data_IF_405048059556
#
_entry.id   IF_405048059556
#
_cell.length_a   1.000
_cell.length_b   1.000
_cell.length_c   1.000
_cell.angle_alpha   90.00
_cell.angle_beta   90.00
_cell.angle_gamma   90.00
#
_symmetry.space_group_name_H-M   'P 1'
#
loop_
_entity.id
_entity.type
_entity.pdbx_description
1 polymer ?
#
# COMPACT_ATOMS: atom_id res chain seq x y z
N UNK A 1 14.90 14.74 3.83
CA UNK A 1 14.55 13.75 4.29
C UNK A 1 13.54 13.54 4.61
N UNK A 2 12.20 12.84 4.08
CA UNK A 2 11.20 12.70 4.64
C UNK A 2 10.90 11.59 5.66
N UNK A 3 10.72 12.03 6.82
CA UNK A 3 9.64 10.95 7.63
C UNK A 3 9.47 9.57 6.88
N UNK A 4 10.52 9.12 7.00
CA UNK A 4 10.55 7.73 6.72
C UNK A 4 10.04 6.73 7.46
N UNK A 5 9.91 7.11 8.89
CA UNK A 5 9.93 6.57 10.16
C UNK A 5 8.78 6.83 10.81
N UNK A 6 7.65 7.40 10.64
CA UNK A 6 6.49 7.82 11.49
C UNK A 6 5.36 6.63 11.48
N UNK A 7 5.17 5.74 12.59
CA UNK A 7 4.21 5.62 13.16
C UNK A 7 2.59 6.35 12.95
N UNK A 8 1.69 5.78 12.55
CA UNK A 8 0.70 6.77 12.25
C UNK A 8 -0.45 6.61 13.43
N UNK A 9 -0.54 7.78 14.53
CA UNK A 9 -1.70 7.40 15.34
C UNK A 9 -2.26 8.57 15.75
N UNK A 10 -3.27 7.98 16.06
CA UNK A 10 -4.66 8.89 16.64
C UNK A 10 -4.35 9.56 17.74
N UNK A 11 -4.26 11.02 17.50
CA UNK A 11 -4.84 11.95 18.51
C UNK A 11 -5.33 11.45 19.58
N UNK A 12 -5.09 11.54 20.71
CA UNK A 12 -5.67 11.35 22.06
C UNK A 12 -6.60 10.21 22.18
N UNK A 13 -6.05 8.75 21.64
CA UNK A 13 -6.38 7.51 21.43
C UNK A 13 -5.01 7.10 22.06
N UNK A 14 -5.51 6.12 22.72
CA UNK A 14 -4.49 4.95 23.53
C UNK A 14 -3.71 3.91 22.86
N UNK A 15 -2.97 3.48 22.16
CA UNK A 15 -1.95 2.97 21.32
C UNK A 15 -2.81 1.26 21.65
N UNK A 16 -3.40 1.02 22.43
CA UNK A 16 -3.60 -0.14 22.48
C UNK A 16 -5.63 -0.35 21.90
N UNK A 17 -6.02 0.80 21.59
CA UNK A 17 -6.91 0.57 20.57
C UNK A 17 -6.67 1.24 19.47
N UNK A 18 -6.13 2.00 18.94
CA UNK A 18 -5.51 2.39 17.87
C UNK A 18 -4.54 1.33 17.01
N UNK A 19 -3.85 0.67 17.40
CA UNK A 19 -2.98 -0.50 16.75
C UNK A 19 -4.00 -1.50 16.80
N UNK A 20 -4.61 -1.62 15.37
CA UNK A 20 -5.26 -2.68 14.82
C UNK A 20 -4.34 -3.69 14.47
N UNK A 21 -3.95 -5.30 15.10
CA UNK A 21 -2.97 -5.91 14.96
C UNK A 21 -3.90 -7.16 13.63
N UNK A 22 -3.21 -6.92 12.29
CA UNK A 22 -3.99 -7.51 11.31
C UNK A 22 -3.25 -9.15 11.14
N UNK A 23 -1.92 -9.08 10.38
CA UNK A 23 -1.48 -10.28 9.61
C UNK A 23 -0.51 -10.56 10.60
N UNK A 24 0.13 -11.91 10.75
CA UNK A 24 1.27 -11.91 11.12
C UNK A 24 2.65 -13.09 10.18
N UNK A 25 3.73 -12.92 10.43
CA UNK A 25 4.57 -13.63 10.03
C UNK A 25 5.56 -13.81 10.80
N UNK A 26 6.27 -15.30 11.17
CA UNK A 26 6.83 -15.28 12.05
C UNK A 26 8.26 -16.43 11.55
N UNK A 27 9.25 -16.31 12.06
CA UNK A 27 10.12 -17.53 12.29
C UNK A 27 10.42 -18.06 13.91
N UNK A 28 11.22 -18.76 14.23
CA UNK A 28 11.26 -19.62 15.20
C UNK A 28 11.71 -18.86 16.39
N UNK A 29 11.96 -17.88 16.62
CA UNK A 29 12.40 -16.18 17.05
C UNK A 29 11.87 -15.19 16.89
N UNK A 30 11.24 -14.50 16.02
CA UNK A 30 10.73 -13.32 15.82
C UNK A 30 9.04 -13.85 15.11
N UNK A 31 8.59 -12.53 15.64
CA UNK A 31 7.23 -12.54 14.80
C UNK A 31 7.16 -11.23 14.21
N UNK A 32 6.73 -10.74 13.15
CA UNK A 32 6.58 -9.60 12.27
C UNK A 32 5.32 -9.21 12.14
N UNK A 33 3.94 -8.66 12.96
CA UNK A 33 3.36 -7.94 12.79
C UNK A 33 2.30 -6.72 11.92
N UNK A 34 1.81 -7.00 11.41
CA UNK A 34 1.15 -5.37 10.66
C UNK A 34 0.31 -5.29 11.40
N UNK A 35 0.92 -3.80 11.21
CA UNK A 35 -0.65 -2.77 12.01
C UNK A 35 -1.15 -1.61 10.74
N UNK A 36 -2.14 -2.33 10.21
CA UNK A 36 -2.34 -1.49 8.83
C UNK A 36 -2.75 0.29 8.83
N UNK A 37 -3.71 0.29 9.84
CA UNK A 37 -3.77 1.62 9.90
C UNK A 37 -2.63 2.74 10.66
N UNK A 38 -1.64 1.97 11.32
CA UNK A 38 -0.74 2.77 11.71
C UNK A 38 0.66 2.69 11.01
N UNK A 39 0.08 2.33 9.84
CA UNK A 39 1.33 2.05 8.57
C UNK A 39 2.85 1.62 9.48
N UNK A 40 2.78 0.35 9.51
CA UNK A 40 3.75 -0.05 10.92
C UNK A 40 3.81 -1.48 10.84
N UNK A 41 4.72 -2.11 11.06
CA UNK A 41 5.07 -3.51 11.28
C UNK A 41 5.74 -3.57 13.02
N UNK A 42 5.11 -4.33 13.91
CA UNK A 42 5.60 -4.65 14.92
C UNK A 42 6.65 -5.74 15.08
N UNK A 43 8.09 -5.59 15.71
CA UNK A 43 8.88 -6.79 15.88
C UNK A 43 8.43 -7.61 17.15
N UNK A 44 8.01 -8.65 17.44
CA UNK A 44 8.18 -9.52 18.21
C UNK A 44 9.23 -10.08 18.69
N UNK A 45 9.79 -10.38 19.82
CA UNK A 45 10.21 -11.35 20.75
C UNK A 45 9.91 -12.91 21.38
N UNK A 46 9.72 -13.73 20.07
CA UNK A 46 8.80 -14.92 20.43
C UNK A 46 9.59 -15.43 21.96
N UNK A 47 10.88 -15.37 22.53
CA UNK A 47 11.12 -16.14 23.51
C UNK A 47 10.89 -15.20 25.13
N UNK A 48 11.07 -14.03 24.44
CA UNK A 48 10.57 -13.00 26.17
C UNK A 48 9.35 -12.62 26.22
N UNK A 49 8.50 -12.76 24.41
CA UNK A 49 6.97 -12.41 24.33
C UNK A 49 6.89 -10.88 24.48
N UNK A 50 7.87 -9.88 24.12
CA UNK A 50 8.08 -8.71 24.20
C UNK A 50 7.67 -7.62 22.73
N UNK A 51 7.41 -6.58 22.98
CA UNK A 51 7.78 -5.92 21.48
C UNK A 51 8.91 -5.41 21.61
N UNK A 52 9.85 -5.61 20.59
CA UNK A 52 11.43 -4.90 20.23
C UNK A 52 11.48 -3.54 19.51
N UNK A 53 10.16 -3.40 18.54
CA UNK A 53 10.21 -2.14 17.95
C UNK A 53 8.85 -2.12 17.42
N UNK A 54 8.29 -1.33 16.94
CA UNK A 54 7.55 -0.68 16.01
C UNK A 54 7.90 0.18 14.93
N UNK A 55 8.34 -0.04 13.64
CA UNK A 55 9.09 0.31 12.41
C UNK A 55 7.72 0.82 11.34
N UNK A 56 8.20 1.80 11.13
CA UNK A 56 6.90 2.41 9.82
C UNK A 56 7.09 1.50 8.71
N UNK A 57 6.35 1.18 8.23
CA UNK A 57 5.94 0.92 6.78
C UNK A 57 6.63 1.86 5.65
N UNK A 58 6.71 3.04 5.76
CA UNK A 58 6.92 4.32 5.01
C UNK A 58 6.02 4.67 3.66
N UNK A 59 6.40 5.48 2.71
CA UNK A 59 5.29 5.82 1.91
C UNK A 59 5.99 5.66 0.21
N UNK A 60 4.48 5.11 -0.24
CA UNK A 60 5.14 5.62 -1.81
C UNK A 60 5.00 7.14 -2.00
N UNK A 61 6.08 7.33 -3.50
CA UNK A 61 6.34 8.73 -3.37
C UNK A 61 5.41 8.57 -5.00
N UNK A 62 4.44 9.36 -5.54
CA UNK A 62 3.67 9.39 -6.56
C UNK A 62 4.42 10.72 -7.20
N UNK A 63 5.47 11.12 -6.57
CA UNK A 63 6.47 11.93 -7.99
C UNK A 63 6.99 11.16 -8.83
N UNK A 64 7.78 10.46 -7.81
CA UNK A 64 8.57 9.57 -8.77
C UNK A 64 7.90 8.02 -9.10
N UNK A 65 6.60 7.78 -8.77
CA UNK A 65 6.22 6.72 -9.43
C UNK A 65 4.75 7.55 -9.92
N UNK A 66 4.79 7.72 -10.78
CA UNK A 66 3.01 8.29 -11.38
C UNK A 66 2.17 7.20 -11.56
N UNK A 67 0.75 7.95 -11.03
CA UNK A 67 -0.45 6.55 -10.68
C UNK A 67 -1.56 7.53 -11.55
N UNK A 68 -2.39 6.85 -11.38
CA UNK A 68 -4.20 7.19 -11.87
C UNK A 68 -4.76 7.04 -10.70
N UNK A 69 -5.40 8.58 -10.48
CA UNK A 69 -6.58 8.58 -9.57
C UNK A 69 -7.51 9.26 -10.03
N UNK A 70 -7.71 9.53 -11.12
CA UNK A 70 -9.02 10.01 -11.98
C UNK A 70 -9.72 8.48 -12.32
N UNK A 71 -11.10 9.05 -11.82
CA UNK A 71 -11.99 7.63 -12.02
C UNK A 71 -13.22 8.43 -13.03
N UNK A 72 -12.71 9.22 -13.72
CA UNK A 72 -13.67 9.56 -14.92
C UNK A 72 -12.91 9.44 -16.06
N UNK A 73 -11.92 9.21 -16.50
CA UNK A 73 -11.15 9.57 -17.91
C UNK A 73 -11.71 7.74 -18.16
N UNK A 74 -11.58 7.04 -17.61
CA UNK A 74 -11.69 5.50 -18.71
C UNK A 74 -10.86 5.00 -18.87
N UNK A 75 -10.03 5.39 -18.68
CA UNK A 75 -8.14 5.15 -19.12
C UNK A 75 -6.82 4.65 -18.28
N UNK A 76 -5.60 4.20 -18.00
CA UNK A 76 -5.07 4.41 -17.05
C UNK A 76 -4.27 5.62 -18.01
N UNK A 77 -4.15 6.20 -16.97
CA UNK A 77 -3.42 7.80 -17.46
C UNK A 77 -2.90 8.11 -15.85
N UNK A 78 -1.29 7.75 -15.41
CA UNK A 78 -0.59 7.59 -15.01
C UNK A 78 0.15 9.58 -14.97
N UNK A 79 -0.09 10.12 -13.86
CA UNK A 79 0.38 11.28 -13.54
C UNK A 79 1.19 11.39 -12.49
N UNK A 80 2.14 12.24 -12.37
CA UNK A 80 3.22 12.81 -11.03
C UNK A 80 2.62 13.76 -10.06
N UNK A 81 2.04 13.61 -9.26
CA UNK A 81 1.82 14.15 -8.29
C UNK A 81 2.95 14.96 -7.20
N UNK A 82 3.63 15.82 -7.12
CA UNK A 82 4.72 16.40 -6.28
C UNK A 82 4.72 15.91 -4.68
N UNK A 83 3.38 16.82 -4.53
CA UNK A 83 2.58 16.84 -3.42
C UNK A 83 1.65 15.40 -2.73
N UNK A 84 1.59 14.54 -3.09
CA UNK A 84 0.79 13.31 -2.88
C UNK A 84 1.99 12.15 -2.52
N UNK A 85 1.50 11.69 -1.25
CA UNK A 85 2.27 10.12 -0.99
C UNK A 85 1.04 9.45 -0.98
N UNK A 86 1.55 7.91 -0.83
CA UNK A 86 0.73 7.00 -0.21
C UNK A 86 1.34 6.03 0.70
N UNK A 87 0.25 6.65 1.82
CA UNK A 87 0.44 5.55 3.16
C UNK A 87 0.40 4.22 2.83
N UNK A 88 1.49 3.82 2.87
CA UNK A 88 1.72 1.95 2.63
C UNK A 88 0.48 1.03 3.16
N UNK A 89 0.65 1.34 4.58
CA UNK A 89 -0.65 0.81 5.40
C UNK A 89 -0.65 -0.79 4.82
N UNK A 90 0.51 -1.81 5.68
CA UNK A 90 0.29 -3.28 5.49
C UNK A 90 -0.77 -3.87 5.85
N UNK A 91 -0.93 -4.83 4.83
CA UNK A 91 -2.21 -5.97 4.66
C UNK A 91 -1.16 -7.23 5.12
N UNK A 92 -1.69 -7.81 4.34
CA UNK A 92 -0.80 -8.72 4.27
C UNK A 92 1.05 -9.25 4.19
N UNK A 93 1.20 -9.87 5.26
CA UNK A 93 2.73 -10.05 5.15
C UNK A 93 3.52 -11.51 5.07
N UNK A 94 4.74 -11.46 4.27
CA UNK A 94 5.42 -13.24 4.62
C UNK A 94 6.12 -12.67 4.69
N UNK A 95 7.60 -13.66 4.88
CA UNK A 95 9.10 -13.99 5.05
C UNK A 95 9.69 -14.76 4.19
N UNK A 96 10.77 -14.69 4.06
CA UNK A 96 11.92 -15.53 2.91
C UNK A 96 13.31 -15.04 3.87
N UNK A 97 13.89 -16.33 4.14
CA UNK A 97 15.67 -16.28 3.72
C UNK A 97 16.03 -15.78 2.65
N UNK A 98 17.29 -15.31 2.50
CA UNK A 98 18.19 -15.07 1.95
C UNK A 98 19.53 -14.75 1.95
N UNK A 99 20.51 -15.59 1.73
CA UNK A 99 22.03 -15.07 2.29
C UNK A 99 22.21 -14.86 3.46
N UNK A 100 21.44 -15.73 4.79
CA UNK A 100 21.46 -15.43 6.26
C UNK A 100 20.95 -14.30 6.61
N UNK A 101 19.94 -13.89 5.62
CA UNK A 101 19.16 -12.50 6.42
C UNK A 101 17.81 -12.89 6.24
N UNK A 102 17.04 -12.36 7.16
CA UNK A 102 15.42 -12.60 7.17
C UNK A 102 15.12 -11.31 6.11
N UNK A 103 13.80 -11.55 5.44
CA UNK A 103 13.16 -10.28 4.57
C UNK A 103 11.79 -10.51 4.72
N UNK A 104 11.32 -9.53 4.84
CA UNK A 104 9.51 -9.35 5.14
C UNK A 104 9.16 -8.74 3.61
N UNK A 105 8.33 -9.51 3.31
CA UNK A 105 7.02 -8.98 2.19
C UNK A 105 6.02 -8.37 2.13
N UNK A 106 5.35 -7.44 1.96
CA UNK A 106 4.42 -6.90 2.88
C UNK A 106 3.59 -6.68 0.96
N UNK A 107 2.05 -6.58 1.21
CA UNK A 107 1.27 -6.45 0.53
C UNK A 107 0.56 -4.67 1.02
N UNK A 108 0.70 -3.86 0.05
CA UNK A 108 0.11 -2.50 0.97
C UNK A 108 -0.68 -1.60 0.26
N UNK A 109 -2.29 -2.69 1.01
CA UNK A 109 -3.74 -2.60 0.17
C UNK A 109 -4.33 -1.09 0.85
N UNK A 110 -3.96 -0.53 2.32
CA UNK A 110 -4.39 0.68 3.11
C UNK A 110 -5.66 0.59 3.62
N UNK A 111 -6.39 0.35 4.73
CA UNK A 111 -7.85 1.14 5.00
C UNK A 111 -7.72 2.55 6.03
N UNK A 112 -8.55 2.21 6.12
CA UNK A 112 -9.19 3.95 6.85
C UNK A 112 -10.04 3.45 8.20
N UNK A 113 -9.56 4.07 9.46
CA UNK A 113 -10.02 3.75 11.07
C UNK A 113 -11.38 4.15 10.98
N UNK A 114 -12.35 2.91 10.75
CA UNK A 114 -13.98 3.00 10.76
C UNK A 114 -14.72 2.92 12.51
N UNK A 115 -14.18 3.44 12.98
CA UNK A 115 -14.60 3.30 14.77
C UNK A 115 -15.99 3.88 14.66
N UNK A 116 -17.60 3.48 14.85
CA UNK A 116 -18.47 3.81 14.81
C UNK A 116 -19.07 4.94 13.89
N UNK A 117 -18.55 5.95 14.13
CA UNK A 117 -19.50 7.77 13.75
C UNK A 117 -18.16 7.85 13.21
N UNK A 118 -17.06 7.56 13.26
CA UNK A 118 -15.39 8.17 13.18
C UNK A 118 -15.07 7.55 12.03
N UNK A 119 -14.74 8.12 10.75
CA UNK A 119 -14.12 7.81 9.44
C UNK A 119 -12.81 8.58 9.16
N UNK A 120 -11.84 8.57 9.22
CA UNK A 120 -10.64 9.37 8.37
C UNK A 120 -10.46 9.62 7.17
N UNK A 121 -11.55 9.75 6.40
CA UNK A 121 -11.52 10.04 5.08
C UNK A 121 -12.24 11.55 4.51
N UNK A 122 -11.45 11.85 3.82
CA UNK A 122 -11.44 13.40 3.16
C UNK A 122 -11.79 13.07 1.93
N UNK A 123 -12.98 13.01 1.39
CA UNK A 123 -13.50 12.84 0.29
C UNK A 123 -13.87 14.33 -0.78
N UNK A 124 -12.81 14.45 -1.76
CA UNK A 124 -12.90 16.06 -2.44
C UNK A 124 -13.30 15.59 -3.86
N UNK A 125 -13.96 16.32 -4.32
CA UNK A 125 -14.90 16.29 -5.77
C UNK A 125 -14.06 17.53 -6.45
N UNK A 126 -13.11 17.08 -7.43
CA UNK A 126 -12.73 17.86 -8.51
C UNK A 126 -13.51 18.44 -9.71
N UNK A 127 -14.54 17.63 -9.82
CA UNK A 127 -15.42 18.18 -10.96
C UNK A 127 -16.42 19.02 -9.99
N UNK A 128 -16.25 19.40 -9.21
CA UNK A 128 -17.18 20.56 -8.77
C UNK A 128 -16.28 21.62 -7.86
N UNK A 129 -14.87 21.45 -8.22
CA UNK A 129 -14.45 22.76 -7.81
C UNK A 129 -13.80 22.73 -6.60
N UNK A 130 -13.89 21.43 -5.65
CA UNK A 130 -12.88 21.22 -4.60
C UNK A 130 -11.63 20.61 -5.06
N UNK A 131 -10.11 20.90 -3.96
CA UNK A 131 -9.31 20.68 -4.11
C UNK A 131 -8.63 19.54 -3.37
N UNK A 132 -7.77 19.15 -3.36
CA UNK A 132 -6.94 17.87 -2.11
C UNK A 132 -7.25 19.21 -1.17
N UNK A 133 -6.95 18.13 0.55
CA UNK A 133 -7.05 18.63 1.63
C UNK A 133 -6.21 20.05 1.93
N UNK A 134 -4.74 20.13 0.96
CA UNK A 134 -4.16 20.66 1.21
C UNK A 134 -4.04 21.95 -0.04
N UNK A 135 -4.48 21.95 -0.36
CA UNK A 135 -5.36 22.49 -1.39
C UNK A 135 -4.49 22.41 -2.89
N UNK A 136 -2.93 22.02 -2.74
CA UNK A 136 -2.54 21.82 -3.97
C UNK A 136 -2.70 21.05 -5.20
N UNK A 137 -3.25 20.17 -5.03
CA UNK A 137 -4.06 19.44 -6.15
C UNK A 137 -5.30 20.36 -6.66
N UNK A 138 -5.13 20.59 -7.83
CA UNK A 138 -6.49 21.30 -8.09
C UNK A 138 -6.99 20.86 -9.90
N UNK A 139 -8.02 20.64 -9.91
CA UNK A 139 -8.61 20.27 -11.46
C UNK A 139 -8.06 20.85 -12.30
N UNK A 140 -7.20 22.33 -12.35
CA UNK A 140 -6.03 23.31 -13.23
C UNK A 140 -4.59 22.23 -13.70
N UNK A 141 -4.56 21.77 -12.33
CA UNK A 141 -3.09 21.60 -12.38
C UNK A 141 -2.67 19.88 -12.44
N UNK A 142 -4.16 19.09 -12.09
CA UNK A 142 -3.72 17.91 -12.19
C UNK A 142 -4.86 17.39 -13.66
N UNK A 143 -5.41 18.01 -13.76
CA UNK A 143 -6.91 17.47 -14.97
C UNK A 143 -7.68 16.43 -14.33
N UNK A 144 -7.77 16.37 -13.06
CA UNK A 144 -9.03 15.65 -12.25
C UNK A 144 -10.37 16.08 -13.02
N UNK A 145 -11.29 15.51 -12.56
CA UNK A 145 -12.62 15.34 -12.93
C UNK A 145 -13.68 14.63 -11.88
N UNK A 146 -13.33 13.71 -11.49
CA UNK A 146 -13.96 13.04 -10.29
C UNK A 146 -13.60 13.23 -9.18
N UNK A 147 -13.70 12.04 -8.66
CA UNK A 147 -13.79 12.34 -6.65
C UNK A 147 -12.41 11.59 -6.47
N UNK A 148 -11.61 11.94 -5.61
CA UNK A 148 -10.80 11.22 -4.57
C UNK A 148 -10.78 11.19 -3.14
N UNK A 149 -10.48 9.92 -2.62
CA UNK A 149 -10.23 9.74 -1.23
C UNK A 149 -9.07 9.89 -0.65
N UNK A 150 -8.78 11.19 -0.09
CA UNK A 150 -7.33 11.16 0.82
C UNK A 150 -7.59 10.84 2.09
N UNK A 151 -6.51 10.48 2.75
CA UNK A 151 -6.46 10.44 4.55
C UNK A 151 -6.55 11.86 4.98
N UNK A 152 -7.79 11.47 5.70
CA UNK A 152 -7.72 13.22 6.74
C UNK A 152 -6.91 13.00 8.02
N UNK A 153 -5.82 13.61 7.77
CA UNK A 153 -5.14 14.26 8.80
C UNK A 153 -4.94 15.00 10.07
N UNK A 154 -6.14 15.61 9.76
CA UNK A 154 -6.16 16.28 11.10
C UNK A 154 -6.03 16.07 12.11
N UNK A 155 -6.24 15.15 12.45
CA UNK A 155 -6.82 13.98 14.18
C UNK A 155 -5.22 13.24 13.70
N UNK A 156 -3.84 13.04 13.29
CA UNK A 156 -3.01 12.32 12.87
C UNK A 156 -1.70 13.06 13.47
N UNK A 157 -1.00 12.58 14.20
CA UNK A 157 0.67 13.79 14.32
C UNK A 157 1.63 12.49 13.11
N UNK A 158 2.83 13.44 12.81
CA UNK A 158 3.72 12.72 11.89
C UNK A 158 3.71 12.92 10.51
N UNK A 159 2.55 13.50 10.23
CA UNK A 159 2.24 13.29 8.71
C UNK A 159 2.60 15.13 8.14
N UNK A 160 3.51 15.45 7.41
CA UNK A 160 3.63 16.62 7.30
C UNK A 160 2.54 17.44 6.36
N UNK A 161 2.04 18.56 6.89
CA UNK A 161 1.03 19.58 6.19
C UNK A 161 1.21 19.40 4.77
N UNK A 162 2.65 19.40 4.45
CA UNK A 162 2.95 20.02 2.89
C UNK A 162 2.35 18.80 2.07
N UNK A 163 1.93 17.79 2.31
CA UNK A 163 2.07 16.75 1.43
C UNK A 163 0.02 16.47 2.05
N UNK A 164 -0.45 15.73 0.66
CA UNK A 164 -1.67 15.17 0.47
C UNK A 164 -1.32 13.80 0.91
N UNK A 165 -2.27 12.79 1.14
CA UNK A 165 -1.87 11.01 1.06
C UNK A 165 -3.28 10.82 1.06
N UNK A 166 -2.82 9.52 0.57
CA UNK A 166 -4.01 8.60 -0.29
C UNK A 166 -3.52 7.31 0.82
N UNK A 167 -4.78 6.26 1.17
CA UNK A 167 -4.79 5.22 1.69
C UNK A 167 -3.78 4.15 0.74
N UNK A 168 -2.93 3.40 1.11
CA UNK A 168 -2.39 2.19 0.37
C UNK A 168 -1.52 2.73 -0.15
N UNK A 169 -0.43 2.04 -0.86
CA UNK A 169 0.64 2.07 -1.44
C UNK A 169 0.54 1.57 -2.78
N UNK A 170 -1.17 0.99 -3.03
CA UNK A 170 -0.71 0.56 -4.64
C UNK A 170 0.01 -0.76 -5.06
N UNK A 171 0.68 -0.91 -3.98
CA UNK A 171 2.37 -1.34 -4.22
C UNK A 171 2.38 -2.98 -3.09
N UNK A 172 3.79 -3.51 -3.53
CA UNK A 172 3.61 -4.47 -2.16
C UNK A 172 6.07 -3.86 -1.93
N UNK A 173 6.29 -3.95 -1.29
CA UNK A 173 7.27 -3.62 -0.51
C UNK A 173 8.27 -4.60 0.15
N UNK A 174 9.47 -4.76 0.00
CA UNK A 174 10.54 -6.24 0.63
C UNK A 174 11.16 -5.25 1.54
N UNK A 175 11.59 -5.07 2.70
CA UNK A 175 12.32 -5.04 4.08
C UNK A 175 13.36 -5.81 4.06
N UNK A 176 14.78 -5.68 3.95
CA UNK A 176 15.74 -6.19 4.57
C UNK A 176 15.74 -6.48 6.56
N UNK A 177 15.50 -7.61 7.30
CA UNK A 177 15.76 -7.25 8.71
C UNK A 177 17.19 -7.16 9.04
N UNK A 178 17.34 -5.78 10.07
CA UNK A 178 18.50 -5.29 10.27
C UNK A 178 18.08 -5.31 11.87
N UNK A 179 18.88 -6.16 13.06
CA UNK A 179 18.60 -6.09 14.66
C UNK A 179 17.08 -6.50 14.49
N UNK A 180 16.86 -5.52 15.45
CA UNK A 180 15.10 -5.04 15.72
C UNK A 180 14.38 -3.76 14.71
N UNK A 181 15.43 -3.53 13.84
CA UNK A 181 15.05 -2.93 12.81
C UNK A 181 15.15 -3.07 11.22
N UNK A 182 14.01 -2.69 10.34
CA UNK A 182 14.24 -3.05 8.72
C UNK A 182 14.37 -1.78 7.53
N UNK A 183 14.74 -2.06 6.78
CA UNK A 183 15.51 -1.59 5.67
C UNK A 183 14.70 -1.80 4.55
N UNK A 184 13.97 -0.71 3.60
CA UNK A 184 13.50 -0.89 2.59
C UNK A 184 14.71 -1.57 1.77
N UNK A 185 14.38 -2.41 1.15
CA UNK A 185 15.42 -2.71 -0.51
C UNK A 185 14.63 -2.44 -1.45
N UNK A 186 13.36 -3.16 -1.71
CA UNK A 186 12.66 -2.69 -2.95
C UNK A 186 10.64 -2.32 -2.70
N UNK A 187 10.53 -1.79 -3.96
CA UNK A 187 8.69 -1.08 -3.92
C UNK A 187 8.88 -1.30 -5.59
N UNK A 188 7.88 -2.09 -5.59
CA UNK A 188 7.13 -2.04 -7.11
C UNK A 188 6.51 -1.22 -7.24
N UNK A 189 6.30 -0.02 -6.47
CA UNK A 189 5.94 1.66 -7.08
C UNK A 189 4.39 1.39 -7.18
N UNK A 190 3.87 1.58 -8.78
CA UNK A 190 3.07 1.35 -9.55
C UNK A 190 3.28 0.57 -10.91
N UNK A 191 3.97 -0.41 -10.45
CA UNK A 191 4.15 -1.57 -11.25
C UNK A 191 2.75 -2.45 -11.09
N UNK A 192 2.59 -2.40 -9.94
CA UNK A 192 0.72 -3.51 -10.50
C UNK A 192 -0.31 -2.61 -11.04
N UNK A 193 -0.47 -1.76 -10.89
CA UNK A 193 -1.09 -0.68 -11.92
C UNK A 193 -0.75 -0.78 -13.19
N UNK A 194 0.09 -0.54 -13.82
CA UNK A 194 0.75 -0.55 -14.97
C UNK A 194 0.76 -2.26 -15.44
N UNK A 195 0.88 -3.34 -14.97
CA UNK A 195 0.65 -4.18 -15.04
C UNK A 195 -1.04 -4.62 -15.37
N UNK A 196 -2.05 -4.30 -14.27
CA UNK A 196 -3.36 -4.63 -14.88
C UNK A 196 -3.86 -4.05 -15.57
N UNK A 197 -3.32 -2.56 -15.95
CA UNK A 197 -3.64 -1.69 -17.37
C UNK A 197 -3.09 -2.48 -18.95
N UNK A 198 -2.36 -3.10 -18.36
CA UNK A 198 -0.97 -3.91 -19.90
C UNK A 198 -2.17 -5.14 -20.18
N UNK A 199 -2.60 -5.83 -18.87
CA UNK A 199 -3.02 -7.16 -19.10
C UNK A 199 -4.45 -7.14 -19.39
N UNK A 200 -5.25 -6.54 -18.50
CA UNK A 200 -6.93 -6.03 -18.52
C UNK A 200 -7.41 -4.17 -18.72
N UNK A 201 -7.09 -3.96 -19.75
CA UNK A 201 -7.17 -2.50 -20.28
C UNK A 201 -8.52 -1.62 -20.16
N UNK A 202 -9.73 -2.91 -20.72
CA UNK A 202 -10.77 -2.48 -20.04
C UNK A 202 -11.39 -2.60 -18.85
N UNK A 203 -10.70 -3.29 -17.34
CA UNK A 203 -11.27 -3.26 -16.44
C UNK A 203 -10.27 -2.80 -15.36
N UNK A 204 -9.14 -1.79 -16.15
CA UNK A 204 -8.25 -1.25 -15.15
C UNK A 204 -8.95 -0.51 -13.84
N UNK A 205 -8.32 -0.64 -12.81
CA UNK A 205 -8.96 -0.04 -11.07
C UNK A 205 -10.71 -0.64 -11.30
N UNK A 206 -11.03 -1.77 -11.75
CA UNK A 206 -12.12 -2.11 -11.49
C UNK A 206 -12.57 -2.76 -9.98
N UNK A 207 -14.18 -2.56 -9.70
CA UNK A 207 -14.11 -2.90 -7.79
C UNK A 207 -14.23 -4.45 -8.03
N UNK A 208 -14.46 -5.06 -7.14
CA UNK A 208 -14.83 -6.77 -6.84
C UNK A 208 -16.02 -7.14 -7.26
N UNK A 209 -17.27 -5.75 -7.06
CA UNK A 209 -18.56 -6.10 -7.71
C UNK A 209 -18.99 -5.44 -8.76
N UNK A 210 -17.97 -4.79 -9.63
CA UNK A 210 -18.32 -4.31 -10.58
C UNK A 210 -17.06 -4.08 -11.72
N UNK A 211 -17.42 -4.66 -12.96
CA UNK A 211 -16.60 -4.79 -14.02
C UNK A 211 -16.04 -3.16 -14.56
N UNK A 212 -16.68 -1.83 -14.20
CA UNK A 212 -16.66 -0.77 -14.76
C UNK A 212 -14.59 -0.01 -14.27
N UNK A 213 -14.45 0.36 -15.37
CA UNK A 213 -13.35 0.92 -15.57
C UNK A 213 -12.94 2.50 -14.73
N UNK A 214 -12.09 2.35 -13.58
CA UNK A 214 -11.38 3.23 -12.94
C UNK A 214 -12.37 3.32 -11.66
N UNK A 215 -13.41 2.21 -11.20
CA UNK A 215 -14.13 2.63 -10.49
C UNK A 215 -13.65 2.79 -8.89
N UNK A 216 -11.88 2.11 -8.74
CA UNK A 216 -11.08 2.49 -7.82
C UNK A 216 -10.22 3.15 -7.91
N UNK A 217 -9.79 3.93 -9.02
CA UNK A 217 -8.97 4.97 -9.27
C UNK A 217 -8.52 5.67 -8.48
N UNK A 218 -9.93 6.84 -7.90
CA UNK A 218 -10.40 7.89 -7.05
C UNK A 218 -10.12 7.28 -5.17
N UNK A 219 -9.23 6.09 -4.88
CA UNK A 219 -9.44 5.76 -3.82
C UNK A 219 -8.58 5.00 -3.64
N UNK A 220 -8.52 4.02 -3.47
CA UNK A 220 -7.15 2.51 -3.23
C UNK A 220 -6.34 1.55 -4.39
N UNK A 221 -7.18 1.98 -5.73
CA UNK A 221 -6.55 1.19 -6.76
C UNK A 221 -6.67 -0.49 -6.60
N UNK A 222 -5.79 -0.76 -7.17
CA UNK A 222 -5.85 -1.96 -7.45
C UNK A 222 -5.75 -3.00 -5.93
N UNK A 223 -5.97 -2.26 -4.95
CA UNK A 223 -5.66 -2.90 -3.93
C UNK A 223 -4.62 -4.32 -3.42
N UNK A 224 -3.21 -4.62 -3.43
CA UNK A 224 -2.88 -5.32 -3.38
C UNK A 224 -3.44 -5.83 -1.52
N UNK A 225 -3.73 -7.01 -1.09
CA UNK A 225 -4.18 -7.04 -0.02
C UNK A 225 -3.66 -8.33 0.32
N UNK A 226 -3.11 -9.17 -0.04
CA UNK A 226 -2.02 -10.95 0.43
C UNK A 226 -0.86 -11.02 -0.16
N UNK A 227 0.19 -11.69 0.40
CA UNK A 227 0.79 -11.68 0.22
C UNK A 227 1.76 -13.37 0.96
N UNK A 228 1.90 -14.11 -0.34
CA UNK A 228 2.84 -15.16 -0.07
C UNK A 228 4.29 -15.93 -0.59
N UNK A 229 4.71 -16.69 -0.03
CA UNK A 229 6.44 -16.94 -0.39
C UNK A 229 5.98 -18.24 -1.04
N UNK A 230 6.31 -18.48 -2.42
CA UNK A 230 6.80 -19.96 -2.49
C UNK A 230 8.10 -20.21 -3.52
N UNK A 231 8.55 -21.47 -3.12
CA UNK A 231 9.54 -21.55 -4.18
C UNK A 231 9.25 -23.30 -5.44
N UNK A 232 9.52 -22.53 -5.95
CA UNK A 232 9.45 -22.94 -7.52
C UNK A 232 10.76 -23.50 -8.40
N UNK A 233 11.36 -24.60 -8.27
CA UNK A 233 12.64 -25.42 -8.77
C UNK A 233 13.82 -24.64 -8.01
N UNK A 234 14.58 -23.94 -8.37
CA UNK A 234 15.83 -23.11 -7.55
C UNK A 234 15.40 -21.40 -7.26
N UNK A 235 13.99 -21.39 -7.73
CA UNK A 235 13.35 -19.96 -7.74
C UNK A 235 12.91 -19.57 -6.52
N UNK A 236 12.57 -18.63 -6.13
CA UNK A 236 11.88 -18.38 -4.67
C UNK A 236 10.95 -17.17 -5.31
N UNK A 237 9.77 -17.37 -4.94
CA UNK A 237 8.59 -16.31 -5.81
C UNK A 237 7.81 -15.45 -4.89
N UNK A 238 7.46 -14.18 -4.84
CA UNK A 238 6.23 -13.59 -4.11
C UNK A 238 4.92 -13.75 -5.11
N UNK A 239 3.99 -14.16 -4.25
CA UNK A 239 2.80 -14.16 -5.31
C UNK A 239 2.04 -12.99 -4.44
N UNK A 240 1.40 -11.89 -5.32
CA UNK A 240 0.88 -10.56 -4.72
C UNK A 240 -0.53 -11.05 -5.22
N UNK A 241 -1.79 -10.94 -4.41
CA UNK A 241 -2.97 -11.17 -4.00
C UNK A 241 -3.51 -9.68 -4.72
N UNK A 242 -4.41 -9.34 -5.61
CA UNK A 242 -4.92 -8.28 -5.99
C UNK A 242 -6.77 -7.98 -5.49
N UNK A 243 -6.97 -7.26 -4.55
CA UNK A 243 -8.61 -7.59 -3.80
C UNK A 243 -9.81 -6.76 -4.87
N UNK A 244 -9.04 -6.13 -5.90
CA UNK A 244 -10.51 -5.66 -6.56
C UNK A 244 -10.69 -5.94 -8.16
N UNK A 245 -9.72 -5.78 -8.86
CA UNK A 245 -9.63 -6.49 -9.95
C UNK A 245 -9.26 -7.65 -10.57
N UNK A 246 -8.60 -8.15 -8.95
CA UNK A 246 -8.63 -9.82 -8.55
C UNK A 246 -7.10 -10.43 -9.49
N UNK A 247 -7.02 -11.58 -9.28
CA UNK A 247 -6.06 -12.29 -9.53
C UNK A 247 -4.76 -11.66 -8.72
N UNK A 248 -3.33 -13.02 -9.31
CA UNK A 248 -2.06 -12.77 -8.40
C UNK A 248 -1.24 -12.45 -9.08
N UNK A 249 -0.50 -11.42 -9.08
CA UNK A 249 1.03 -11.09 -9.47
C UNK A 249 2.10 -12.02 -8.85
N UNK A 250 2.71 -12.91 -9.79
CA UNK A 250 4.32 -13.78 -9.43
C UNK A 250 5.00 -12.80 -9.64
N UNK A 251 6.69 -12.71 -8.22
CA UNK A 251 7.32 -11.89 -7.90
C UNK A 251 8.92 -12.55 -8.03
N UNK A 252 10.04 -13.13 -9.44
CA UNK A 252 11.19 -13.65 -8.94
C UNK A 252 11.60 -12.67 -7.77
N UNK A 253 11.87 -13.10 -6.29
CA UNK A 253 12.93 -12.39 -5.20
C UNK A 253 13.71 -13.18 -4.75
N UNK A 254 13.95 -14.35 -5.77
CA UNK A 254 15.36 -15.28 -6.31
C UNK A 254 16.49 -14.33 -5.32
N UNK A 255 17.19 -13.36 -5.92
CA UNK A 255 18.02 -12.16 -5.50
C UNK A 255 17.27 -10.60 -4.72
N UNK A 256 16.90 -10.86 -3.68
CA UNK A 256 16.14 -9.55 -2.84
C UNK A 256 17.12 -8.24 -3.53
N UNK A 257 18.13 -7.92 -4.51
CA UNK A 257 18.99 -6.68 -4.59
C UNK A 257 18.56 -6.82 -6.44
N UNK A 258 17.35 -7.78 -6.88
CA UNK A 258 17.27 -7.57 -8.31
C UNK A 258 15.20 -8.54 -8.43
N UNK A 259 14.42 -7.61 -7.82
CA UNK A 259 13.01 -8.43 -7.90
C UNK A 259 12.65 -8.39 -9.20
N UNK A 260 12.00 -9.25 -9.97
CA UNK A 260 11.46 -9.32 -11.53
C UNK A 260 10.17 -9.73 -11.38
N UNK A 261 9.27 -8.96 -11.94
CA UNK A 261 8.12 -9.56 -12.42
C UNK A 261 7.99 -10.64 -13.66
N UNK A 262 7.44 -11.24 -12.76
CA UNK A 262 7.47 -13.00 -13.54
C UNK A 262 6.00 -13.08 -14.68
N UNK A 263 4.42 -13.15 -13.79
CA UNK A 263 3.30 -13.37 -14.34
C UNK A 263 2.54 -12.52 -13.71
N UNK A 264 1.51 -12.54 -14.21
CA UNK A 264 0.11 -12.15 -13.83
C UNK A 264 -0.99 -12.99 -14.12
N UNK A 265 -1.92 -13.36 -13.38
CA UNK A 265 -3.11 -14.39 -13.94
C UNK A 265 -4.13 -13.77 -13.10
N UNK A 266 -5.32 -14.10 -14.18
CA UNK A 266 -6.68 -14.15 -13.51
C UNK A 266 -7.73 -14.49 -13.46
N UNK A 267 -8.29 -14.89 -12.71
CA UNK A 267 -9.17 -15.83 -13.37
C UNK A 267 -10.96 -15.34 -12.70
N UNK A 268 -10.70 -14.44 -12.86
CA UNK A 268 -12.18 -14.10 -12.86
C UNK A 268 -12.63 -13.88 -14.03
N UNK A 269 -14.11 -13.94 -13.67
CA UNK A 269 -15.33 -13.09 -14.69
C UNK A 269 -15.50 -12.20 -14.64
N UNK A 270 -15.54 -11.56 -15.67
CA UNK A 270 -15.86 -9.94 -15.31
C UNK A 270 -17.54 -9.98 -16.87
N UNK A 271 -18.49 -11.02 -16.49
CA UNK A 271 -19.42 -11.01 -17.54
C UNK A 271 -20.51 -10.72 -16.28
#
# INVERSE_FOLDING_TARGET
>A
ELVQNVVILKKGTAPSVDLEPEYIAANDKTAYVTLQEANAIAIVDLQTLSIENICSAGYEDYEKYPIDIDKKDAAYRPVSYPSLRGIRMPDGISLFESNGKTYIVTANEGDSREWNEYLNEAECNFGKGQTSPSGKITAENSGLTGKVVFFDQNDYEGLNSEYDYLFGGRSFTVYCVDGSGMKEVYTSGNELEAKTAAYFPQYFNCSNDSAEIDDRSGKKGVEAESVTIGTVGEKTYAFIGLERIGGVMAYDITNPDKILFANYINSRDFS
#
